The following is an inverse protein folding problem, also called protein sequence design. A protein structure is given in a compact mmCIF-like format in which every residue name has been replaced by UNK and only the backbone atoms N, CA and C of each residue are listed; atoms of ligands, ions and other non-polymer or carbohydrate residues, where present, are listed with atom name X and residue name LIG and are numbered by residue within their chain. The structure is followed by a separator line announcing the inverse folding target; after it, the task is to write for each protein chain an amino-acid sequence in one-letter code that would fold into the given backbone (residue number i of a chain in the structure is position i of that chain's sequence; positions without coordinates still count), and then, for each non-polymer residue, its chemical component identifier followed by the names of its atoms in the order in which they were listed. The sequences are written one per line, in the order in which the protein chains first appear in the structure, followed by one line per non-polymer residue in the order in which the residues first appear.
data_IF_163079277160
#
_entry.id   IF_163079277160
#
_cell.length_a   1.000
_cell.length_b   1.000
_cell.length_c   1.000
_cell.angle_alpha   90.00
_cell.angle_beta   90.00
_cell.angle_gamma   90.00
#
_symmetry.space_group_name_H-M   'P 1'
#
loop_
_entity.id
_entity.type
_entity.pdbx_description
1 polymer ?
#
# COMPACT_ATOMS: atom_id res chain seq x y z
N UNK A 1 25.23 -23.60 6.34
CA UNK A 1 24.21 -21.99 6.73
C UNK A 1 23.12 -22.62 6.54
N UNK A 2 22.77 -22.54 7.66
CA UNK A 2 20.58 -22.91 7.98
C UNK A 2 19.93 -21.67 7.15
N UNK A 3 19.64 -21.96 5.55
CA UNK A 3 18.30 -21.19 5.49
C UNK A 3 17.59 -20.75 6.16
N UNK A 4 17.68 -19.13 6.18
CA UNK A 4 16.35 -18.18 7.49
C UNK A 4 15.33 -18.30 6.25
N UNK A 5 14.46 -19.48 6.82
CA UNK A 5 12.92 -19.16 6.79
C UNK A 5 12.48 -17.92 6.28
N UNK A 6 12.13 -18.26 4.97
CA UNK A 6 11.16 -16.65 4.56
C UNK A 6 10.08 -16.86 5.50
N UNK A 7 10.02 -16.13 6.11
CA UNK A 7 8.47 -15.51 6.92
C UNK A 7 7.95 -14.93 5.99
N UNK A 8 6.59 -16.11 5.63
CA UNK A 8 5.34 -15.26 4.98
C UNK A 8 5.01 -14.00 5.02
N UNK A 9 5.18 -12.67 4.52
CA UNK A 9 4.43 -11.44 4.34
C UNK A 9 2.77 -11.50 4.93
N UNK A 10 2.31 -10.13 5.39
CA UNK A 10 1.43 -9.83 5.69
C UNK A 10 0.85 -8.76 4.45
N UNK A 11 -0.18 -9.04 3.89
CA UNK A 11 -1.18 -8.36 2.13
C UNK A 11 -1.99 -7.59 3.50
N UNK A 12 -2.09 -6.80 2.85
CA UNK A 12 -3.07 -5.46 3.44
C UNK A 12 -3.91 -5.12 2.26
N UNK A 13 -5.15 -5.12 2.18
CA UNK A 13 -6.10 -4.44 0.97
C UNK A 13 -6.73 -3.38 1.38
N UNK A 14 -7.22 -1.92 0.79
CA UNK A 14 -7.73 -0.75 0.97
C UNK A 14 -8.91 -1.35 1.55
N UNK A 15 -9.36 -2.43 0.81
CA UNK A 15 -10.70 -2.66 0.67
C UNK A 15 -11.59 -3.24 2.71
N UNK A 16 -10.06 -3.80 3.32
CA UNK A 16 -10.44 -3.73 4.77
C UNK A 16 -11.43 -2.49 5.17
N UNK A 17 -11.10 -1.37 4.84
CA UNK A 17 -11.63 0.08 5.51
C UNK A 17 -13.57 0.42 4.82
N UNK A 18 -13.51 -0.49 3.96
CA UNK A 18 -15.16 -0.56 4.02
C UNK A 18 -16.43 -1.09 4.34
N UNK A 19 -16.08 -1.63 5.54
CA UNK A 19 -16.84 -2.22 6.74
C UNK A 19 -16.49 -2.17 8.01
N UNK A 20 -17.35 -1.98 8.94
CA UNK A 20 -16.38 -1.68 10.08
C UNK A 20 -15.75 -2.62 11.09
N UNK A 21 -16.25 -4.07 10.75
CA UNK A 21 -15.66 -5.54 11.05
C UNK A 21 -14.32 -5.41 10.37
N UNK A 22 -14.13 -5.51 9.23
CA UNK A 22 -13.17 -6.04 8.07
C UNK A 22 -11.86 -4.68 8.00
N UNK A 23 -12.50 -3.36 9.02
CA UNK A 23 -11.61 -2.24 9.80
C UNK A 23 -11.29 -2.77 10.89
N UNK A 24 -11.80 -3.19 11.70
CA UNK A 24 -11.33 -3.52 13.22
C UNK A 24 -9.85 -4.80 12.59
N UNK A 25 -10.08 -5.54 11.69
CA UNK A 25 -9.41 -6.67 11.86
C UNK A 25 -7.97 -5.74 10.79
N UNK A 26 -8.29 -5.08 9.84
CA UNK A 26 -7.20 -3.76 9.08
C UNK A 26 -6.20 -3.39 10.30
N UNK A 27 -6.93 -2.88 11.52
CA UNK A 27 -6.33 -1.85 12.27
C UNK A 27 -5.41 -3.03 13.03
N UNK A 28 -4.90 -4.36 13.17
CA UNK A 28 -4.05 -5.42 13.98
C UNK A 28 -2.65 -5.41 13.24
N UNK A 29 -2.57 -4.78 11.90
CA UNK A 29 -1.52 -4.65 11.09
C UNK A 29 -0.30 -4.81 12.00
N UNK A 30 0.00 -3.60 12.95
CA UNK A 30 0.95 -3.34 13.38
C UNK A 30 1.39 -4.20 14.20
N UNK A 31 1.21 -5.15 14.72
CA UNK A 31 1.34 -6.43 15.58
C UNK A 31 2.24 -7.44 14.76
N UNK A 32 1.83 -7.28 13.36
CA UNK A 32 2.66 -8.00 12.96
C UNK A 32 4.20 -7.16 12.37
N UNK A 33 4.36 -5.69 12.68
CA UNK A 33 5.44 -5.72 12.50
C UNK A 33 6.30 -5.92 13.83
N UNK A 34 5.77 -5.60 15.11
CA UNK A 34 6.29 -5.93 16.24
C UNK A 34 6.87 -7.53 16.26
N UNK A 35 6.10 -8.06 15.63
CA UNK A 35 7.09 -9.77 15.49
C UNK A 35 7.83 -9.48 14.36
N UNK A 36 8.49 -8.58 13.50
CA UNK A 36 8.97 -8.37 12.52
C UNK A 36 8.87 -8.95 11.16
N UNK A 37 7.49 -9.53 11.33
CA UNK A 37 6.93 -9.83 9.94
C UNK A 37 6.61 -8.36 8.92
N UNK A 38 7.22 -9.16 7.59
CA UNK A 38 7.41 -7.71 6.75
C UNK A 38 5.85 -7.55 6.11
N UNK A 39 5.49 -6.27 6.48
CA UNK A 39 3.91 -6.22 5.74
C UNK A 39 3.55 -5.16 4.34
N UNK A 40 3.18 -5.93 3.28
CA UNK A 40 2.53 -5.06 2.07
C UNK A 40 1.49 -4.47 1.88
N UNK A 41 1.14 -2.92 1.16
CA UNK A 41 -0.23 -2.96 1.22
C UNK A 41 -0.85 -2.24 -0.31
N UNK A 42 -1.61 -2.11 -0.44
CA UNK A 42 -2.27 -1.57 -1.83
C UNK A 42 -3.54 -0.91 -1.82
N UNK A 43 -3.87 0.22 -2.33
CA UNK A 43 -4.88 0.89 -2.37
C UNK A 43 -6.37 0.29 -2.90
N UNK A 44 -5.82 -0.74 -3.36
CA UNK A 44 -7.09 -1.65 -4.13
C UNK A 44 -7.97 -0.55 -5.24
N UNK A 45 -8.43 0.51 -4.52
CA UNK A 45 -9.71 1.33 -5.79
C UNK A 45 -8.97 2.77 -5.86
N UNK A 46 -9.19 3.58 -6.70
CA UNK A 46 -8.60 4.71 -6.74
C UNK A 46 -9.89 6.11 -5.75
N UNK A 47 -11.23 5.42 -6.68
CA UNK A 47 -12.27 6.23 -5.58
C UNK A 47 -12.12 5.84 -4.24
N UNK A 48 -11.34 4.51 -3.51
CA UNK A 48 -11.62 4.64 -2.50
C UNK A 48 -10.61 5.15 -1.52
N UNK A 49 -9.31 5.84 -2.55
CA UNK A 49 -8.43 6.30 -2.28
C UNK A 49 -8.66 8.37 -2.11
N UNK A 50 -9.66 8.32 -2.79
CA UNK A 50 -10.56 9.64 -2.24
C UNK A 50 -11.48 9.45 -1.38
N UNK A 51 -12.08 8.57 -1.13
CA UNK A 51 -13.00 8.46 0.27
C UNK A 51 -12.11 8.46 1.92
N UNK A 52 -11.07 7.49 1.31
CA UNK A 52 -10.23 7.37 2.53
C UNK A 52 -8.80 7.82 3.07
N UNK A 53 -8.49 9.18 1.94
CA UNK A 53 -7.85 10.36 2.22
C UNK A 53 -7.42 10.36 4.00
N UNK A 54 -8.16 10.55 4.98
CA UNK A 54 -7.74 10.68 6.00
C UNK A 54 -6.94 9.70 6.68
N UNK A 55 -7.45 8.44 6.49
CA UNK A 55 -6.97 6.84 7.04
C UNK A 55 -5.72 6.90 5.86
N UNK A 56 -5.42 6.65 5.03
CA UNK A 56 -4.52 6.37 4.03
C UNK A 56 -2.99 7.25 4.60
N UNK A 57 -3.21 7.98 4.89
CA UNK A 57 -2.64 9.47 5.21
C UNK A 57 -1.12 8.38 6.10
N UNK A 58 -1.54 7.41 7.20
CA UNK A 58 -0.83 6.96 8.23
C UNK A 58 -0.56 5.77 7.55
N UNK A 59 -0.94 4.98 6.48
CA UNK A 59 -0.71 3.59 6.60
C UNK A 59 0.96 2.98 5.68
N UNK A 60 0.75 4.35 4.38
CA UNK A 60 2.33 3.30 3.77
C UNK A 60 3.32 3.93 4.27
N UNK A 61 3.71 4.76 4.60
CA UNK A 61 5.10 4.84 5.49
C UNK A 61 5.44 3.79 6.42
N UNK A 62 4.65 2.97 6.93
CA UNK A 62 5.07 1.73 8.06
C UNK A 62 5.00 0.92 7.19
N UNK A 63 5.00 0.59 5.70
CA UNK A 63 4.74 -0.94 4.90
C UNK A 63 5.87 -0.84 4.30
N UNK A 64 6.71 -2.07 4.31
CA UNK A 64 7.94 -2.62 3.55
C UNK A 64 7.58 -2.19 1.93
N UNK A 65 6.25 -2.50 1.58
CA UNK A 65 5.87 -2.60 -0.07
C UNK A 65 4.92 -1.76 -0.24
N UNK A 66 4.61 -0.77 -1.07
CA UNK A 66 3.10 -0.16 -1.20
C UNK A 66 3.09 -0.50 -3.29
N UNK A 67 1.76 -0.95 -3.69
CA UNK A 67 1.05 -1.60 -4.86
C UNK A 67 -0.19 -0.05 -5.53
N UNK A 68 0.14 0.47 -6.33
CA UNK A 68 -1.04 0.79 -7.11
C UNK A 68 -0.38 1.10 -8.33
N UNK A 69 -1.74 1.97 -8.78
CA UNK A 69 -1.96 2.50 -10.57
C UNK A 69 -1.72 3.46 -10.89
N UNK A 70 -1.94 3.81 -12.15
CA UNK A 70 -1.95 5.42 -12.67
C UNK A 70 -2.89 6.29 -11.72
N UNK A 71 -3.96 5.60 -11.73
CA UNK A 71 -5.63 6.19 -11.25
C UNK A 71 -5.01 6.64 -9.96
N UNK A 72 -4.59 5.26 -9.16
CA UNK A 72 -4.43 5.65 -7.60
C UNK A 72 -3.00 6.75 -7.31
N UNK A 73 -2.45 6.44 -8.26
CA UNK A 73 -1.31 7.48 -8.14
C UNK A 73 -1.23 8.75 -8.51
N UNK A 74 -2.36 9.51 -9.08
CA UNK A 74 -2.92 10.38 -9.63
C UNK A 74 -3.71 11.00 -8.13
N UNK A 75 -4.84 10.19 -8.12
CA UNK A 75 -5.49 10.59 -7.14
C UNK A 75 -4.83 10.83 -5.70
N UNK A 76 -3.59 10.11 -5.19
CA UNK A 76 -2.77 10.70 -4.24
C UNK A 76 -2.20 11.62 -4.20
N UNK A 77 -1.63 11.90 -5.45
CA UNK A 77 -0.33 12.93 -5.58
C UNK A 77 -0.59 14.22 -6.64
N UNK A 78 -1.75 14.18 -7.30
CA UNK A 78 -2.08 15.29 -8.24
C UNK A 78 -1.24 15.51 -8.97
N UNK A 79 -0.74 14.28 -9.86
CA UNK A 79 0.58 14.49 -10.62
C UNK A 79 0.18 13.47 -11.71
N UNK A 80 -0.27 13.80 -12.44
CA UNK A 80 -0.71 12.96 -14.01
C UNK A 80 0.60 12.36 -14.56
N UNK A 81 1.32 12.84 -14.86
CA UNK A 81 2.86 11.82 -15.12
C UNK A 81 2.86 10.76 -14.04
N UNK A 82 2.98 9.42 -14.49
CA UNK A 82 3.01 8.44 -14.02
C UNK A 82 4.69 8.22 -12.89
N UNK A 83 5.61 9.07 -13.99
CA UNK A 83 6.90 8.11 -13.69
C UNK A 83 7.23 9.72 -12.25
N UNK A 84 6.77 11.23 -12.66
CA UNK A 84 7.14 11.63 -11.63
C UNK A 84 5.78 11.25 -10.08
N UNK A 85 4.70 10.89 -10.43
CA UNK A 85 3.75 10.41 -9.31
C UNK A 85 4.69 9.46 -8.52
N UNK A 86 4.95 8.06 -9.27
CA UNK A 86 5.97 7.40 -8.48
C UNK A 86 7.09 7.65 -7.94
N UNK A 87 8.46 8.80 -8.37
CA UNK A 87 9.03 9.15 -8.00
C UNK A 87 9.26 10.23 -6.83
N UNK A 88 7.60 11.42 -7.12
CA UNK A 88 7.05 11.43 -5.29
C UNK A 88 7.19 10.74 -4.39
N UNK A 89 6.26 9.11 -4.66
CA UNK A 89 6.11 8.12 -3.65
C UNK A 89 7.27 7.48 -3.23
N UNK A 90 8.59 6.87 -3.87
CA UNK A 90 9.62 6.17 -3.98
C UNK A 90 10.30 7.11 -2.87
N UNK A 91 10.38 8.15 -2.42
CA UNK A 91 11.13 8.90 -1.46
C UNK A 91 10.67 8.15 -0.29
N UNK A 92 9.50 7.11 0.11
CA UNK A 92 8.88 6.97 1.30
C UNK A 92 8.79 5.22 1.34
N UNK A 93 8.95 4.73 0.32
CA UNK A 93 8.73 3.63 0.24
C UNK A 93 9.13 2.97 -0.97
N UNK A 94 9.82 1.57 -0.88
CA UNK A 94 9.88 0.66 -1.94
C UNK A 94 8.39 0.12 -2.28
N UNK A 95 8.18 0.64 -3.44
CA UNK A 95 6.91 0.58 -4.72
C UNK A 95 6.78 -0.59 -5.66
N UNK A 96 5.65 -0.92 -5.81
CA UNK A 96 5.35 -1.79 -7.13
C UNK A 96 4.42 -0.71 -7.81
N UNK A 97 4.95 -0.31 -8.99
CA UNK A 97 3.86 0.34 -9.84
C UNK A 97 3.31 -0.52 -11.15
N UNK A 98 1.60 -0.24 -11.16
CA UNK A 98 1.56 -1.02 -12.52
C UNK A 98 0.88 0.27 -13.69
N UNK A 99 0.87 -0.15 -14.63
CA UNK A 99 0.72 0.61 -15.88
C UNK A 99 -0.34 0.16 -16.70
N UNK A 100 -0.97 -1.10 -16.19
CA UNK A 100 -1.94 -1.75 -17.09
C UNK A 100 -1.31 -2.06 -18.52
N UNK A 101 -1.94 -1.88 -19.34
CA UNK A 101 -1.94 -2.58 -20.25
C UNK A 101 -0.06 -2.24 -20.97
N UNK A 102 0.42 -1.10 -20.45
CA UNK A 102 1.69 -0.39 -20.54
C UNK A 102 2.92 -1.99 -19.77
N UNK A 103 2.07 -2.37 -18.55
CA UNK A 103 3.44 -3.09 -17.78
C UNK A 103 3.24 -2.91 -16.35
N UNK A 104 4.64 -3.21 -15.86
CA UNK A 104 4.88 -2.90 -14.94
C UNK A 104 5.80 -1.65 -14.73
#
# INVERSE_FOLDING_TARGET
MKEKSKMPGVYVEGYLWTGDETREAGLRWPDSKKRGIPVSFTLSDALLSIHLKRVLLFHPRECRYSFFNEVEALAKTGEADPIKAFKGYRRWLISVFNLGSNGL
#
